data_IF_466029388573
#
_entry.id   IF_466029388573
#
_cell.length_a   1.000
_cell.length_b   1.000
_cell.length_c   1.000
_cell.angle_alpha   90.00
_cell.angle_beta   90.00
_cell.angle_gamma   90.00
#
_symmetry.space_group_name_H-M   'P 1'
#
loop_
_entity.id
_entity.type
_entity.pdbx_description
1 polymer ?
#
# COMPACT_ATOMS: atom_id res chain seq x y z
N UNK A 1 -19.55 43.72 18.98
CA UNK A 1 -19.11 42.68 17.10
C UNK A 1 -18.02 42.74 17.44
N UNK A 2 -17.78 41.12 16.84
CA UNK A 2 -16.49 40.77 16.83
C UNK A 2 -16.15 40.43 15.06
N UNK A 3 -15.84 41.96 14.76
CA UNK A 3 -15.68 41.61 13.24
C UNK A 3 -14.58 40.42 12.62
N UNK A 4 -15.19 39.02 12.05
CA UNK A 4 -14.69 38.40 11.52
C UNK A 4 -13.49 38.49 10.68
N UNK A 5 -12.61 38.19 10.85
CA UNK A 5 -10.94 38.27 10.02
C UNK A 5 -10.91 37.86 8.89
N UNK A 6 -11.29 38.81 7.92
CA UNK A 6 -11.61 38.23 6.41
C UNK A 6 -10.21 37.59 5.58
N UNK A 7 -9.25 37.95 6.37
CA UNK A 7 -7.87 37.58 5.73
C UNK A 7 -7.73 35.87 6.16
N UNK A 8 -7.76 35.64 7.47
CA UNK A 8 -8.42 33.94 7.76
C UNK A 8 -9.20 33.30 7.17
N UNK A 9 -10.19 33.65 6.74
CA UNK A 9 -11.15 32.92 5.39
C UNK A 9 -10.27 32.73 4.44
N UNK A 10 -9.75 34.06 3.58
CA UNK A 10 -9.45 34.03 2.39
C UNK A 10 -8.20 33.08 2.40
N UNK A 11 -7.08 33.20 3.34
CA UNK A 11 -5.79 32.44 3.29
C UNK A 11 -6.76 30.88 3.65
N UNK A 12 -6.89 30.58 4.09
CA UNK A 12 -8.16 29.06 3.71
C UNK A 12 -8.55 28.69 2.63
N UNK A 13 -9.21 29.46 2.04
CA UNK A 13 -9.82 29.16 0.66
C UNK A 13 -8.87 29.17 0.21
N UNK A 14 -8.17 29.52 -0.40
CA UNK A 14 -6.88 29.80 -1.13
C UNK A 14 -5.89 28.94 -0.72
N UNK A 15 -5.52 28.13 0.01
CA UNK A 15 -4.10 27.33 0.38
C UNK A 15 -4.25 26.20 -0.64
N UNK A 16 -4.13 26.60 -1.46
CA UNK A 16 -3.73 25.64 -2.65
C UNK A 16 -2.30 24.60 -2.74
N UNK A 17 -2.61 23.19 -2.91
CA UNK A 17 -1.98 22.30 -2.99
C UNK A 17 -1.10 21.67 -2.17
N UNK A 18 -1.47 21.39 -0.82
CA UNK A 18 -0.83 20.38 -0.27
C UNK A 18 -1.22 18.77 -1.25
N UNK A 19 -0.50 18.81 -1.88
CA UNK A 19 -0.42 17.43 -2.18
C UNK A 19 -0.63 16.09 -1.66
N UNK A 20 -2.27 15.60 -1.85
CA UNK A 20 -2.67 14.86 -0.82
C UNK A 20 -1.61 13.38 -0.53
N UNK A 21 -1.00 13.33 0.63
CA UNK A 21 -0.14 12.50 0.85
C UNK A 21 -0.26 11.26 0.33
N UNK A 22 -1.66 11.11 0.79
CA UNK A 22 -2.51 9.67 0.06
C UNK A 22 -1.43 8.99 -1.68
N UNK A 23 -2.03 10.48 -2.34
CA UNK A 23 -1.74 10.32 -3.86
C UNK A 23 -0.02 10.51 -4.05
N UNK A 24 0.89 11.21 -3.24
CA UNK A 24 1.83 11.27 -3.38
C UNK A 24 2.59 10.04 -3.29
N UNK A 25 2.37 9.12 -2.04
CA UNK A 25 2.67 7.26 -1.80
C UNK A 25 2.15 6.34 -3.20
N UNK A 26 0.91 6.68 -3.60
CA UNK A 26 0.12 5.56 -4.54
C UNK A 26 1.36 6.23 -5.39
N UNK A 27 1.96 7.32 -5.93
CA UNK A 27 2.15 7.69 -7.29
C UNK A 27 3.73 7.17 -7.22
N UNK A 28 4.81 6.40 -6.36
CA UNK A 28 5.69 5.97 -6.23
C UNK A 28 5.45 4.78 -5.94
N UNK A 29 4.50 3.90 -6.02
CA UNK A 29 4.07 2.37 -5.97
C UNK A 29 4.05 1.52 -7.62
N UNK A 30 5.19 0.43 -7.58
CA UNK A 30 5.48 -0.23 -8.58
C UNK A 30 4.19 -0.10 -9.19
N UNK A 31 3.23 -0.79 -8.84
CA UNK A 31 1.51 -1.70 -9.46
C UNK A 31 1.12 -0.56 -9.97
N UNK A 32 1.17 0.66 -9.47
CA UNK A 32 0.79 2.05 -9.87
C UNK A 32 1.49 2.99 -10.95
N UNK A 33 2.64 2.10 -11.16
CA UNK A 33 3.55 3.44 -11.77
C UNK A 33 2.97 4.00 -12.96
N UNK A 34 1.94 3.08 -14.24
CA UNK A 34 1.67 3.52 -15.31
C UNK A 34 0.37 4.39 -15.47
N UNK A 35 -0.03 4.73 -14.47
CA UNK A 35 -1.75 5.52 -14.17
C UNK A 35 -1.35 6.96 -14.56
N UNK A 36 -2.37 7.60 -15.06
CA UNK A 36 -2.18 9.03 -15.17
C UNK A 36 -2.64 9.16 -13.96
N UNK A 37 -2.33 10.83 -13.45
CA UNK A 37 -2.69 11.56 -12.49
C UNK A 37 -4.05 11.30 -12.18
N UNK A 38 -5.35 11.84 -13.37
CA UNK A 38 -6.60 11.19 -12.95
C UNK A 38 -7.21 9.70 -12.64
N UNK A 39 -6.76 8.89 -12.75
CA UNK A 39 -6.43 7.38 -12.35
C UNK A 39 -5.83 7.46 -11.13
N UNK A 40 -4.96 7.43 -10.97
CA UNK A 40 -4.29 7.65 -9.13
C UNK A 40 -4.99 8.46 -8.53
N UNK A 41 -5.86 9.56 -8.80
CA UNK A 41 -6.77 9.91 -7.96
C UNK A 41 -7.73 8.99 -7.82
N UNK A 42 -8.38 8.35 -8.86
CA UNK A 42 -9.35 7.19 -8.48
C UNK A 42 -9.15 6.42 -7.34
N UNK A 43 -7.64 5.93 -7.60
CA UNK A 43 -7.57 5.40 -6.89
C UNK A 43 -7.11 5.53 -5.23
N UNK A 44 -6.86 6.75 -4.80
CA UNK A 44 -6.43 7.64 -3.46
C UNK A 44 -7.61 7.39 -3.15
N UNK A 45 -8.80 7.26 -3.49
CA UNK A 45 -10.26 7.99 -3.08
C UNK A 45 -11.00 6.10 -2.54
N UNK A 46 -10.21 4.80 -3.64
CA UNK A 46 -10.53 3.80 -3.01
C UNK A 46 -9.49 3.13 -1.88
N UNK A 47 -8.85 4.09 -1.24
CA UNK A 47 -7.49 3.59 -0.71
C UNK A 47 -7.86 3.80 1.30
N UNK A 48 -8.10 2.98 1.64
CA UNK A 48 -8.43 3.27 3.34
C UNK A 48 -7.20 3.31 4.28
N UNK A 49 -7.28 4.65 5.03
CA UNK A 49 -5.86 4.86 5.66
C UNK A 49 -6.32 3.85 7.01
N UNK A 50 -4.67 3.73 7.86
CA UNK A 50 -4.68 2.84 8.98
C UNK A 50 -3.75 3.27 9.55
N UNK A 51 -4.12 3.21 11.06
CA UNK A 51 -2.59 3.57 12.24
C UNK A 51 -2.41 2.19 12.94
N UNK A 52 -1.44 2.22 13.49
CA UNK A 52 -1.34 1.03 13.71
C UNK A 52 -0.14 1.50 15.18
N UNK A 53 0.00 0.91 16.50
CA UNK A 53 1.36 1.12 17.60
C UNK A 53 1.84 0.37 17.36
N UNK A 54 3.07 0.84 18.13
CA UNK A 54 4.50 0.12 18.34
C UNK A 54 3.79 -1.17 18.72
N UNK A 55 4.04 -2.99 17.88
CA UNK A 55 4.17 -3.66 18.24
C UNK A 55 2.57 -4.55 17.85
N UNK A 56 1.75 -3.85 17.03
CA UNK A 56 0.45 -4.03 16.70
C UNK A 56 0.59 -4.34 15.47
N UNK A 57 -0.06 -5.72 15.04
CA UNK A 57 -0.05 -6.41 14.12
C UNK A 57 -0.68 -5.97 12.63
N UNK A 58 -0.60 -5.80 11.73
CA UNK A 58 -1.25 -5.05 10.31
C UNK A 58 -1.63 -6.69 10.02
N UNK A 59 -1.22 -7.90 9.93
CA UNK A 59 -2.03 -9.48 9.87
C UNK A 59 -1.00 -9.79 10.33
N UNK A 60 -1.91 -11.44 11.00
CA UNK A 60 -1.10 -12.63 11.40
C UNK A 60 -1.39 -13.47 10.25
N UNK A 61 -0.09 -14.32 10.20
CA UNK A 61 0.20 -15.76 9.16
C UNK A 61 -0.90 -16.43 9.83
N UNK A 62 -1.28 -17.43 8.45
CA UNK A 62 -2.67 -17.44 8.34
C UNK A 62 -4.45 -17.03 8.71
N UNK A 63 -3.71 -15.67 8.65
CA UNK A 63 -4.68 -14.87 8.12
C UNK A 63 -6.00 -14.59 6.90
N UNK A 64 -6.79 -14.30 6.85
CA UNK A 64 -7.57 -13.90 5.43
C UNK A 64 -6.80 -13.20 4.73
N UNK A 65 -6.29 -13.36 3.83
CA UNK A 65 -5.67 -12.34 2.27
C UNK A 65 -6.72 -11.30 1.98
N UNK A 66 -6.61 -10.05 2.27
CA UNK A 66 -7.76 -8.85 2.27
C UNK A 66 -7.05 -8.36 1.02
N UNK A 67 -6.09 -7.71 0.92
CA UNK A 67 -5.58 -6.94 0.16
C UNK A 67 -4.47 -6.32 0.82
N UNK A 68 -3.62 -5.33 0.00
CA UNK A 68 -2.39 -5.06 -0.19
C UNK A 68 -1.92 -3.65 0.82
N UNK A 69 -1.28 -3.55 1.44
CA UNK A 69 -1.14 -2.40 2.35
C UNK A 69 0.28 -1.32 1.17
N UNK A 70 0.50 -0.12 1.57
CA UNK A 70 1.66 0.42 1.81
C UNK A 70 1.91 1.64 2.62
N UNK A 71 3.23 1.78 2.97
CA UNK A 71 3.34 2.30 4.14
C UNK A 71 4.08 4.13 3.54
N UNK A 72 2.85 4.92 4.52
CA UNK A 72 2.85 6.34 4.46
C UNK A 72 4.14 6.79 5.45
N UNK A 73 4.20 6.09 6.70
CA UNK A 73 4.89 6.56 7.78
C UNK A 73 5.12 5.39 8.54
N UNK A 74 6.23 5.32 9.40
CA UNK A 74 6.51 4.36 10.02
C UNK A 74 7.45 2.83 9.19
N UNK A 75 7.34 1.88 10.27
CA UNK A 75 8.30 0.70 9.99
C UNK A 75 7.54 -0.70 10.38
N UNK A 76 7.69 -1.45 9.26
CA UNK A 76 6.93 -2.65 9.36
C UNK A 76 7.45 -3.71 9.40
N UNK A 77 7.85 -4.91 10.07
CA UNK A 77 8.40 -5.97 10.18
C UNK A 77 7.41 -7.33 9.60
N UNK A 78 8.31 -7.77 8.34
CA UNK A 78 7.74 -9.30 7.70
C UNK A 78 8.41 -10.29 8.52
N UNK A 79 7.45 -11.24 9.16
CA UNK A 79 8.46 -12.24 10.19
C UNK A 79 7.72 -13.54 9.73
N UNK A 80 8.09 -14.29 9.88
CA UNK A 80 7.53 -15.73 10.55
C UNK A 80 7.05 -15.83 12.18
N UNK A 81 6.16 -15.85 12.27
CA UNK A 81 6.31 -16.27 14.16
C UNK A 81 6.09 -17.41 14.53
N UNK A 82 6.65 -18.66 13.92
CA UNK A 82 6.81 -19.88 14.05
C UNK A 82 8.24 -20.44 13.81
N UNK A 83 9.11 -19.77 13.61
CA UNK A 83 10.50 -19.89 13.61
C UNK A 83 11.31 -18.25 13.57
N UNK A 84 10.38 -17.53 13.82
CA UNK A 84 11.34 -16.36 14.12
C UNK A 84 12.04 -15.49 13.37
N UNK A 85 12.05 -16.28 12.15
CA UNK A 85 13.01 -15.66 11.09
C UNK A 85 12.23 -14.22 10.49
N UNK A 86 13.03 -13.20 10.01
CA UNK A 86 12.93 -11.99 9.68
C UNK A 86 12.69 -11.88 8.46
N UNK A 87 11.94 -11.85 7.26
CA UNK A 87 12.10 -12.12 5.79
C UNK A 87 12.45 -10.68 5.59
N UNK A 88 12.04 -9.52 5.82
CA UNK A 88 11.89 -8.13 5.30
C UNK A 88 11.54 -7.02 6.75
N UNK A 89 11.85 -6.03 6.08
CA UNK A 89 11.94 -4.99 7.04
C UNK A 89 11.66 -3.88 5.90
N UNK A 90 10.49 -2.83 5.98
CA UNK A 90 9.92 -2.11 5.45
C UNK A 90 9.75 -0.76 5.97
N UNK A 91 10.12 0.33 5.17
CA UNK A 91 9.77 1.50 5.41
C UNK A 91 9.17 2.67 4.86
N UNK A 92 8.87 3.23 5.13
CA UNK A 92 7.83 4.48 3.95
C UNK A 92 8.38 4.62 2.98
N UNK A 93 7.15 4.27 1.70
CA UNK A 93 7.39 3.98 0.60
C UNK A 93 7.40 2.74 -0.03
N UNK A 94 7.70 1.47 0.61
CA UNK A 94 6.85 0.21 0.77
C UNK A 94 6.18 0.31 0.80
N UNK A 95 5.91 -1.11 -0.08
CA UNK A 95 3.97 -1.80 -0.36
C UNK A 95 4.45 -3.40 -0.07
N UNK A 96 3.33 -3.91 0.58
CA UNK A 96 3.46 -5.55 0.89
C UNK A 96 2.60 -6.10 0.77
N UNK A 97 1.79 -7.06 1.45
CA UNK A 97 0.92 -7.91 1.46
C UNK A 97 0.21 -8.36 -0.29
N UNK A 98 0.74 -7.98 -1.40
CA UNK A 98 0.21 -8.14 -2.92
C UNK A 98 -0.18 -8.74 -3.46
N UNK A 99 -0.29 -9.84 -2.91
CA UNK A 99 -0.57 -11.28 -3.21
C UNK A 99 -1.72 -11.81 -2.83
N UNK A 100 -2.63 -10.75 -1.95
CA UNK A 100 -3.86 -10.69 -1.41
C UNK A 100 -5.04 -10.49 -2.82
N UNK A 101 -4.21 -9.53 -3.45
CA UNK A 101 -5.03 -8.61 -4.64
C UNK A 101 -4.84 -9.56 -5.74
N UNK A 102 -4.58 -11.06 -6.15
CA UNK A 102 -4.40 -11.96 -7.13
C UNK A 102 -5.42 -13.44 -6.31
N UNK A 103 -4.82 -13.49 -5.31
CA UNK A 103 -5.41 -15.36 -4.56
C UNK A 103 -6.37 -14.66 -3.37
N UNK A 104 -6.44 -15.84 -2.80
CA UNK A 104 -7.40 -16.01 -1.09
C UNK A 104 -6.79 -16.79 -0.77
N UNK A 105 -5.10 -17.14 -1.24
CA UNK A 105 -4.56 -18.36 -0.28
C UNK A 105 -4.23 -17.42 1.54
N UNK A 106 -4.16 -17.76 2.30
CA UNK A 106 -3.80 -17.15 3.78
C UNK A 106 -2.60 -16.37 3.82
N UNK A 107 -2.34 -15.65 4.43
CA UNK A 107 -0.88 -15.00 4.42
C UNK A 107 0.25 -15.68 4.85
N UNK A 108 0.92 -16.08 4.30
CA UNK A 108 2.56 -16.98 4.48
C UNK A 108 3.30 -16.50 5.80
N UNK A 109 3.50 -14.93 6.34
CA UNK A 109 3.84 -14.27 7.23
C UNK A 109 2.97 -13.70 7.89
N UNK A 110 3.53 -12.79 9.16
CA UNK A 110 2.98 -12.04 9.95
C UNK A 110 3.83 -10.43 9.21
N UNK A 111 2.65 -9.20 9.63
CA UNK A 111 3.49 -8.17 9.20
C UNK A 111 3.02 -7.23 10.58
N UNK A 112 4.01 -7.09 11.36
CA UNK A 112 4.34 -6.16 12.49
C UNK A 112 4.70 -4.81 12.54
N UNK A 113 4.16 -3.74 13.21
CA UNK A 113 4.68 -2.68 13.05
C UNK A 113 5.38 -2.25 14.45
N UNK A 114 6.70 -1.89 13.68
CA UNK A 114 7.67 -2.02 14.71
C UNK A 114 8.28 -0.33 15.23
N UNK A 115 7.09 0.28 14.86
CA UNK A 115 7.15 1.56 15.57
C UNK A 115 5.74 2.37 15.20
N UNK A 116 5.27 3.35 15.80
CA UNK A 116 4.05 3.98 15.29
C UNK A 116 3.96 3.93 13.59
N UNK A 117 2.43 3.59 13.17
CA UNK A 117 3.03 3.12 11.41
C UNK A 117 1.72 3.57 11.38
N UNK A 118 1.75 4.28 9.81
CA UNK A 118 0.53 4.96 9.09
C UNK A 118 0.57 4.16 7.83
N UNK A 119 -0.16 3.41 7.30
CA UNK A 119 -0.49 2.62 6.39
C UNK A 119 -1.77 2.92 5.13
N UNK A 120 -1.89 2.99 3.91
CA UNK A 120 -2.85 2.41 3.16
C UNK A 120 -2.79 1.42 2.77
N UNK A 121 -4.31 1.06 2.77
CA UNK A 121 -5.09 -0.52 2.44
C UNK A 121 -5.47 -0.10 1.15
N UNK A 122 -5.19 -1.34 0.32
CA UNK A 122 -6.05 -1.15 -0.58
C UNK A 122 -6.64 -2.89 -1.01
N UNK A 123 -7.43 -2.90 -1.17
CA UNK A 123 -8.37 -4.55 -0.88
C UNK A 123 -8.84 -4.85 -2.49
N UNK A 124 -8.59 -6.41 -2.20
CA UNK A 124 -9.34 -7.05 -3.12
C UNK A 124 -10.71 -6.72 -4.22
N UNK A 125 -11.73 -6.29 -2.78
CA UNK A 125 -12.96 -6.03 -2.86
C UNK A 125 -13.13 -5.01 -4.12
N UNK A 126 -11.87 -3.85 -3.97
CA UNK A 126 -11.71 -2.26 -4.24
C UNK A 126 -11.75 -2.79 -6.06
N UNK A 127 -10.47 -3.08 -5.92
CA UNK A 127 -9.68 -3.84 -7.10
C UNK A 127 -10.35 -4.54 -8.14
N UNK A 128 -11.49 -5.45 -7.46
CA UNK A 128 -12.48 -6.11 -8.73
C UNK A 128 -13.65 -5.42 -8.93
N UNK A 129 -14.01 -4.14 -8.07
CA UNK A 129 -15.11 -3.50 -8.78
C UNK A 129 -14.34 -2.52 -9.45
N UNK A 130 -13.51 -1.92 -9.21
CA UNK A 130 -12.70 -1.10 -10.05
C UNK A 130 -12.14 -1.75 -11.87
N UNK A 131 -11.72 -3.00 -11.67
CA UNK A 131 -11.81 -3.86 -13.10
C UNK A 131 -12.89 -4.08 -13.75
N UNK A 132 -14.07 -3.98 -13.04
CA UNK A 132 -15.71 -3.85 -13.62
C UNK A 132 -16.07 -2.56 -13.84
N UNK A 133 -15.50 -1.04 -13.31
CA UNK A 133 -16.03 0.02 -13.67
C UNK A 133 -15.07 0.23 -14.75
N UNK A 134 -13.97 -0.05 -14.54
CA UNK A 134 -12.52 0.89 -15.53
C UNK A 134 -11.26 -0.34 -15.86
N UNK A 135 -12.31 -1.20 -16.68
CA UNK A 135 -11.78 -2.35 -17.30
C UNK A 135 -9.92 -1.70 -17.74
N UNK A 136 -10.01 -0.98 -18.48
CA UNK A 136 -8.40 -0.35 -19.24
C UNK A 136 -7.62 -0.29 -17.83
N UNK A 137 -7.94 0.35 -16.85
CA UNK A 137 -7.68 0.70 -15.31
C UNK A 137 -7.12 -0.22 -14.62
N UNK A 138 -8.09 -1.26 -14.70
CA UNK A 138 -7.70 -2.44 -13.99
C UNK A 138 -6.49 -3.16 -14.86
N UNK A 139 -6.69 -3.54 -16.07
CA UNK A 139 -5.35 -3.95 -16.78
C UNK A 139 -4.27 -3.72 -17.05
N UNK A 140 -4.30 -2.08 -16.54
CA UNK A 140 -2.61 -1.42 -16.06
C UNK A 140 -2.40 -1.82 -14.56
N UNK A 141 -3.15 -2.16 -13.76
CA UNK A 141 -2.55 -2.26 -12.62
C UNK A 141 -2.58 -4.00 -12.24
N UNK A 142 -3.16 -4.93 -12.83
CA UNK A 142 -2.74 -6.14 -12.93
C UNK A 142 -1.44 -6.21 -13.41
N UNK A 143 -1.30 -6.19 -15.26
CA UNK A 143 0.17 -5.64 -15.52
C UNK A 143 1.27 -5.40 -15.08
N UNK A 144 1.14 -4.43 -14.35
CA UNK A 144 2.05 -3.74 -13.35
C UNK A 144 2.19 -4.78 -12.07
N UNK A 145 1.19 -5.36 -11.36
CA UNK A 145 0.95 -6.21 -10.23
C UNK A 145 1.84 -7.54 -10.81
N UNK A 146 1.63 -8.22 -12.27
CA UNK A 146 2.36 -9.41 -12.84
C UNK A 146 3.92 -9.08 -13.13
N UNK A 147 3.92 -7.70 -13.75
CA UNK A 147 5.83 -7.28 -13.47
C UNK A 147 6.65 -7.59 -12.19
N UNK A 148 5.81 -6.87 -10.73
CA UNK A 148 6.48 -6.86 -9.88
C UNK A 148 6.65 -8.53 -9.20
N UNK A 149 5.39 -8.96 -9.69
CA UNK A 149 5.43 -10.45 -9.24
C UNK A 149 6.86 -11.41 -9.69
N UNK A 150 6.60 -11.02 -10.80
CA UNK A 150 7.72 -11.63 -11.95
C UNK A 150 9.48 -10.91 -11.74
N UNK A 151 9.55 -9.92 -10.71
CA UNK A 151 10.58 -9.11 -10.51
C UNK A 151 11.42 -9.78 -9.19
N UNK A 152 10.03 -10.21 -8.35
CA UNK A 152 10.33 -10.91 -7.00
C UNK A 152 11.02 -12.57 -7.43
N UNK A 153 10.19 -13.15 -8.37
CA UNK A 153 10.62 -14.15 -7.88
C UNK A 153 11.59 -14.40 -9.32
N UNK A 154 12.46 -13.67 -10.14
CA UNK A 154 13.40 -13.69 -10.26
C UNK A 154 14.28 -13.32 -9.38
N UNK A 155 14.22 -12.23 -8.60
CA UNK A 155 14.82 -12.34 -7.39
C UNK A 155 15.23 -13.57 -6.52
N UNK A 156 14.09 -13.99 -6.03
CA UNK A 156 14.10 -14.91 -5.01
C UNK A 156 15.05 -16.22 -5.34
N UNK A 157 14.83 -16.64 -7.06
CA UNK A 157 15.46 -17.28 -7.50
C UNK A 157 17.02 -17.29 -8.18
N UNK A 158 17.65 -16.04 -7.77
CA UNK A 158 19.12 -15.74 -7.92
C UNK A 158 19.32 -15.73 -6.61
N UNK A 159 18.69 -15.61 -5.35
CA UNK A 159 19.25 -15.87 -4.27
C UNK A 159 19.34 -17.26 -3.75
N UNK A 160 18.77 -18.33 -4.18
CA UNK A 160 18.47 -19.66 -4.04
C UNK A 160 19.93 -20.15 -4.63
N UNK A 161 19.94 -19.94 -5.81
CA UNK A 161 21.30 -20.38 -6.77
C UNK A 161 22.49 -20.05 -6.27
N UNK A 162 22.04 -18.75 -5.32
CA UNK A 162 23.52 -18.36 -5.02
C UNK A 162 24.03 -18.93 -3.48
N UNK A 163 23.24 -19.50 -3.03
CA UNK A 163 23.20 -20.05 -1.45
C UNK A 163 23.43 -21.50 -1.80
N UNK A 164 24.29 -21.85 -2.73
CA UNK A 164 25.56 -23.38 -2.85
C UNK A 164 26.50 -22.80 -2.67
#
# INVERSE_FOLDING_TARGET
>A
MRIINLETIYKNYFRKKNKDPVLKAIEKIPIFETLSYKELKNIAHLTHERNYKLNEYVFKKHAPAEGMYVILDGEIEIKDPDSGNIYAKLHEGDFFGELALLDEEPRSASAISIKTSRLIGFFRTDLLTLIKRYPDLGNKILLNLARVLGERLRKTNKELTNSK
#
